data_IF_026658371401
#
_entry.id   IF_026658371401
#
_cell.length_a   1.000
_cell.length_b   1.000
_cell.length_c   1.000
_cell.angle_alpha   90.00
_cell.angle_beta   90.00
_cell.angle_gamma   90.00
#
_symmetry.space_group_name_H-M   'P 1'
#
loop_
_entity.id
_entity.type
_entity.pdbx_description
1 polymer ?
#
# COMPACT_ATOMS: atom_id res chain seq x y z
N UNK A 1 -23.10 4.59 25.91
CA UNK A 1 -23.75 4.87 24.75
C UNK A 1 -22.90 4.43 23.15
N UNK A 2 -21.82 3.61 23.36
CA UNK A 2 -21.12 2.65 22.15
C UNK A 2 -21.75 1.80 21.88
N UNK A 3 -22.70 1.06 22.95
CA UNK A 3 -23.18 -0.54 22.40
C UNK A 3 -24.44 -0.18 21.73
N UNK A 4 -25.29 0.57 21.14
CA UNK A 4 -26.43 0.77 20.46
C UNK A 4 -26.23 1.32 19.01
N UNK A 5 -25.40 1.96 18.50
CA UNK A 5 -24.56 2.27 17.32
C UNK A 5 -24.52 0.76 16.12
N UNK A 6 -25.04 0.73 15.52
CA UNK A 6 -25.35 -0.43 14.49
C UNK A 6 -25.14 0.23 12.86
N UNK A 7 -24.87 1.95 12.76
CA UNK A 7 -24.39 2.44 11.54
C UNK A 7 -23.58 3.18 11.16
N UNK A 8 -22.52 3.01 10.28
CA UNK A 8 -22.08 3.91 10.11
C UNK A 8 -21.59 5.26 9.99
N UNK A 9 -22.85 5.40 9.28
CA UNK A 9 -22.90 6.92 9.57
C UNK A 9 -23.40 7.63 10.71
N UNK A 10 -23.61 6.83 11.84
CA UNK A 10 -23.86 7.31 13.67
C UNK A 10 -22.18 7.32 14.26
N UNK A 11 -20.88 6.83 13.83
CA UNK A 11 -20.10 6.62 14.19
C UNK A 11 -19.20 7.79 13.55
N UNK A 12 -19.62 8.32 12.16
CA UNK A 12 -19.23 9.41 11.47
C UNK A 12 -19.74 10.77 12.65
N UNK A 13 -20.69 10.81 12.58
CA UNK A 13 -21.22 11.90 13.22
C UNK A 13 -20.47 11.97 14.85
N UNK A 14 -20.37 10.79 15.36
CA UNK A 14 -19.82 10.64 16.90
C UNK A 14 -18.53 11.33 16.70
N UNK A 15 -17.96 10.97 15.90
CA UNK A 15 -16.46 11.28 15.46
C UNK A 15 -16.34 12.39 15.28
N UNK A 16 -17.31 13.27 14.75
CA UNK A 16 -17.26 14.64 14.45
C UNK A 16 -17.34 15.56 15.65
N UNK A 17 -18.57 14.94 16.81
CA UNK A 17 -18.76 15.85 17.71
C UNK A 17 -17.89 15.61 18.66
N UNK A 18 -16.48 14.57 19.08
CA UNK A 18 -15.39 14.35 19.55
C UNK A 18 -14.34 15.66 19.01
N UNK A 19 -14.35 15.48 17.50
CA UNK A 19 -13.22 16.65 17.34
C UNK A 19 -13.89 17.82 17.32
N UNK A 20 -15.00 18.14 17.59
CA UNK A 20 -15.54 19.51 17.78
C UNK A 20 -15.23 19.87 19.35
N UNK A 21 -15.08 18.84 20.27
CA UNK A 21 -14.54 19.27 20.93
C UNK A 21 -12.97 19.06 21.63
N UNK A 22 -12.17 18.90 20.82
CA UNK A 22 -10.51 18.87 20.61
C UNK A 22 -10.33 17.29 21.40
N UNK A 23 -11.30 16.18 21.32
CA UNK A 23 -11.14 14.56 21.94
C UNK A 23 -10.96 14.23 20.60
N UNK A 24 -8.90 13.83 20.27
CA UNK A 24 -8.63 13.14 19.23
C UNK A 24 -8.85 11.51 19.54
N UNK A 25 -8.67 11.60 20.56
CA UNK A 25 -8.01 9.95 20.95
C UNK A 25 -9.56 9.38 20.81
N UNK A 26 -10.39 9.85 21.39
CA UNK A 26 -12.12 8.99 21.16
C UNK A 26 -12.77 9.23 19.95
N UNK A 27 -11.75 10.46 19.28
CA UNK A 27 -12.79 10.54 17.54
C UNK A 27 -11.77 9.24 16.79
N UNK A 28 -10.41 8.99 17.01
CA UNK A 28 -9.85 7.45 16.44
C UNK A 28 -10.63 6.11 16.61
N UNK A 29 -11.02 6.63 18.04
CA UNK A 29 -11.69 5.51 18.34
C UNK A 29 -13.00 5.11 18.05
N UNK A 30 -13.69 6.01 17.48
CA UNK A 30 -15.07 5.81 16.82
C UNK A 30 -14.77 5.69 15.06
N UNK A 31 -13.52 6.25 15.18
CA UNK A 31 -13.53 5.91 13.31
C UNK A 31 -12.82 4.33 13.68
N UNK A 32 -12.14 3.67 13.98
CA UNK A 32 -12.06 2.38 14.53
C UNK A 32 -13.14 1.08 14.30
N UNK A 33 -14.29 1.94 15.29
CA UNK A 33 -15.41 1.32 15.03
C UNK A 33 -16.61 1.47 13.80
N UNK A 34 -16.28 2.40 13.55
CA UNK A 34 -16.91 3.16 11.91
C UNK A 34 -15.91 2.56 10.87
N UNK A 35 -15.23 1.68 10.70
CA UNK A 35 -14.60 1.30 9.73
C UNK A 35 -13.81 2.63 8.72
N UNK A 36 -13.74 3.95 9.38
CA UNK A 36 -13.12 4.81 9.09
C UNK A 36 -11.56 4.92 8.65
N UNK A 37 -10.82 3.95 7.77
CA UNK A 37 -9.74 3.81 7.38
C UNK A 37 -8.96 5.16 7.03
N UNK A 38 -9.16 5.57 5.91
CA UNK A 38 -8.60 6.62 5.73
C UNK A 38 -8.74 8.08 6.54
N UNK A 39 -9.99 8.00 7.93
CA UNK A 39 -9.54 9.29 8.61
C UNK A 39 -8.25 9.13 9.25
N UNK A 40 -8.45 7.37 9.89
CA UNK A 40 -7.46 7.20 10.63
C UNK A 40 -5.98 6.89 10.46
N UNK A 41 -5.87 7.33 8.78
CA UNK A 41 -4.60 7.10 8.53
C UNK A 41 -4.26 9.13 8.23
N UNK A 42 -5.80 10.11 8.30
CA UNK A 42 -4.75 10.98 7.81
C UNK A 42 -4.65 11.71 9.34
N UNK A 43 -5.00 11.03 10.48
CA UNK A 43 -4.55 11.33 11.86
C UNK A 43 -3.54 10.87 12.21
N UNK A 44 -3.03 9.37 11.93
CA UNK A 44 -1.86 8.66 11.96
C UNK A 44 -0.71 9.74 11.54
N UNK A 45 -0.76 10.10 10.28
CA UNK A 45 0.19 10.94 9.55
C UNK A 45 0.50 12.40 10.28
N UNK A 46 -1.03 13.29 10.51
CA UNK A 46 -1.06 14.14 10.68
C UNK A 46 -0.18 14.54 12.06
N UNK A 47 -0.73 13.74 12.83
CA UNK A 47 0.04 13.19 14.37
C UNK A 47 1.30 12.67 14.29
N UNK A 48 2.14 12.26 12.88
CA UNK A 48 3.17 10.95 13.24
C UNK A 48 3.27 10.50 14.15
N UNK A 49 2.07 9.62 14.19
CA UNK A 49 2.07 8.37 15.56
C UNK A 49 2.26 6.85 14.26
N UNK A 50 3.41 6.10 14.69
CA UNK A 50 3.88 5.05 13.97
C UNK A 50 3.27 4.13 14.98
N UNK A 51 2.66 4.13 15.49
CA UNK A 51 1.88 2.71 16.52
C UNK A 51 0.77 3.04 15.86
N UNK A 52 -0.28 4.26 15.68
CA UNK A 52 -1.41 4.29 14.99
C UNK A 52 -1.71 3.75 13.70
N UNK A 53 -0.16 4.35 12.84
CA UNK A 53 -0.34 3.41 11.71
C UNK A 53 0.38 1.95 11.41
N UNK A 54 1.24 1.48 12.23
CA UNK A 54 1.18 0.26 12.00
C UNK A 54 0.28 -0.93 12.83
N UNK A 55 -0.63 -0.58 13.85
CA UNK A 55 -2.22 -0.56 14.31
C UNK A 55 -2.75 -0.72 12.75
N UNK A 56 -3.13 0.11 12.04
CA UNK A 56 -4.18 0.28 10.55
C UNK A 56 -3.09 -0.58 9.65
N UNK A 57 -1.80 -0.66 9.42
CA UNK A 57 -1.32 -1.70 8.73
C UNK A 57 -1.80 -3.18 8.58
N UNK A 58 -1.94 -3.46 9.61
CA UNK A 58 -2.33 -4.90 10.13
C UNK A 58 -3.34 -4.81 9.86
N UNK A 59 -4.85 -4.13 10.53
CA UNK A 59 -6.17 -4.22 10.29
C UNK A 59 -6.46 -4.26 8.70
N UNK A 60 -5.73 -3.16 7.66
CA UNK A 60 -5.70 -3.57 6.91
C UNK A 60 -5.56 -4.38 5.72
N UNK A 61 -4.47 -5.03 5.99
CA UNK A 61 -4.27 -6.23 5.68
C UNK A 61 -4.97 -7.33 5.53
N UNK A 62 -5.24 -7.64 6.90
CA UNK A 62 -6.42 -8.52 7.49
C UNK A 62 -7.79 -8.33 6.92
N UNK A 63 -8.23 -7.32 6.44
CA UNK A 63 -8.87 -7.00 5.76
C UNK A 63 -9.19 -6.75 4.29
N UNK A 64 -7.90 -7.01 3.75
CA UNK A 64 -7.54 -7.32 2.62
C UNK A 64 -7.76 -5.78 1.46
N UNK A 65 -8.00 -4.45 2.88
CA UNK A 65 -7.69 -2.92 1.98
C UNK A 65 -6.66 -2.57 1.58
N UNK A 66 -5.85 -3.05 0.19
CA UNK A 66 -4.59 -3.36 -0.11
C UNK A 66 -3.96 -1.83 0.05
N UNK A 67 -4.80 -0.46 -1.09
CA UNK A 67 -4.47 0.74 -0.83
C UNK A 67 -4.10 1.09 0.58
N UNK A 68 -4.51 1.18 1.46
CA UNK A 68 -4.27 2.32 2.83
C UNK A 68 -3.36 0.97 3.54
N UNK A 69 -3.29 -0.17 2.89
CA UNK A 69 -1.94 -0.96 3.48
C UNK A 69 -0.74 -0.56 2.72
N UNK A 70 -0.99 -0.60 1.46
CA UNK A 70 0.07 0.05 1.30
C UNK A 70 0.79 1.34 1.51
N UNK A 71 -0.34 2.52 1.29
CA UNK A 71 0.35 3.58 1.71
C UNK A 71 0.62 3.65 3.31
N UNK A 72 0.39 2.97 4.27
CA UNK A 72 1.09 2.44 5.08
C UNK A 72 2.28 1.98 5.44
N UNK A 73 2.21 1.20 4.71
CA UNK A 73 3.99 0.08 4.97
C UNK A 73 4.84 1.47 3.75
N UNK A 74 4.29 2.32 2.74
CA UNK A 74 5.09 3.23 1.72
C UNK A 74 5.65 4.40 2.92
N UNK A 75 5.10 4.77 4.00
CA UNK A 75 5.20 5.94 4.50
C UNK A 75 6.25 5.46 5.62
N UNK A 76 5.61 4.18 6.04
CA UNK A 76 6.77 3.56 7.30
C UNK A 76 8.21 2.90 7.08
N UNK A 77 8.57 3.09 5.54
CA UNK A 77 9.66 2.20 4.71
C UNK A 77 9.59 1.23 4.70
N UNK A 78 8.92 0.36 4.84
CA UNK A 78 8.85 -1.00 4.75
C UNK A 78 8.75 -1.48 3.41
N UNK A 79 9.78 -1.25 2.02
CA UNK A 79 9.71 -1.13 1.05
C UNK A 79 9.76 -2.84 0.66
N UNK A 80 10.25 -3.48 0.92
CA UNK A 80 9.63 -5.26 0.84
C UNK A 80 7.96 -5.22 1.33
N UNK A 81 7.85 -4.82 2.26
CA UNK A 81 5.86 -5.04 2.33
C UNK A 81 5.76 -4.48 1.54
N UNK A 82 6.30 -3.32 0.95
CA UNK A 82 4.76 -2.44 -0.59
C UNK A 82 5.16 -3.63 -1.87
N UNK A 83 6.14 -4.39 -2.34
CA UNK A 83 6.23 -4.81 -3.38
C UNK A 83 5.48 -6.04 -2.63
N UNK A 84 5.64 -6.95 -2.10
CA UNK A 84 4.86 -7.73 -1.52
C UNK A 84 3.67 -7.43 -1.27
N UNK A 85 2.95 -6.46 -1.11
CA UNK A 85 1.20 -5.95 -1.49
C UNK A 85 0.60 -5.85 -2.90
N UNK A 86 1.97 -5.60 -3.77
CA UNK A 86 2.26 -5.15 -5.22
C UNK A 86 1.71 -6.51 -5.79
N UNK A 87 2.68 -7.43 -5.19
CA UNK A 87 2.74 -8.73 -6.38
C UNK A 87 1.55 -9.28 -5.67
N UNK A 88 0.46 -9.06 -4.43
CA UNK A 88 -0.53 -9.97 -4.11
C UNK A 88 -1.70 -9.48 -4.68
N UNK A 89 -1.42 -7.95 -4.95
CA UNK A 89 -2.57 -7.53 -6.07
C UNK A 89 -2.83 -7.78 -7.36
N UNK A 90 -1.58 -8.82 -7.92
CA UNK A 90 -1.30 -8.99 -9.26
C UNK A 90 -0.84 -7.74 -10.35
N UNK A 91 -0.24 -6.97 -9.12
CA UNK A 91 0.12 -5.51 -10.18
C UNK A 91 1.81 -6.01 -10.38
N UNK A 92 2.16 -6.41 -10.92
CA UNK A 92 3.80 -6.73 -11.02
C UNK A 92 4.49 -5.63 -11.89
N UNK A 93 3.69 -4.62 -12.72
CA UNK A 93 4.48 -3.59 -13.33
C UNK A 93 4.89 -2.61 -12.54
N UNK A 94 4.13 -2.71 -11.37
CA UNK A 94 4.15 -1.61 -10.06
C UNK A 94 5.24 -1.75 -8.91
N UNK A 95 5.19 -3.03 -8.52
CA UNK A 95 5.97 -3.90 -8.06
C UNK A 95 7.17 -3.66 -8.47
N UNK A 96 7.60 -4.29 -9.77
CA UNK A 96 9.18 -4.00 -10.45
C UNK A 96 9.54 -2.63 -10.34
N UNK A 97 9.02 -1.44 -10.88
CA UNK A 97 9.36 -0.10 -10.60
C UNK A 97 9.77 0.41 -9.27
N UNK A 98 8.87 -0.39 -8.03
CA UNK A 98 8.98 0.31 -7.22
C UNK A 98 10.42 -0.30 -6.85
N UNK A 99 10.27 -1.38 -6.70
CA UNK A 99 11.56 -2.45 -6.62
C UNK A 99 12.84 -1.35 -7.25
N UNK A 100 12.96 -1.01 -8.23
CA UNK A 100 13.91 0.04 -8.97
C UNK A 100 14.21 1.11 -8.25
N UNK A 101 12.88 1.84 -8.41
CA UNK A 101 12.99 3.27 -7.70
C UNK A 101 13.24 3.65 -6.42
N UNK A 102 12.94 2.56 -5.30
CA UNK A 102 12.89 2.41 -4.48
C UNK A 102 14.64 2.31 -3.84
N UNK A 103 15.06 1.67 -4.45
CA UNK A 103 16.76 1.31 -4.85
C UNK A 103 16.94 -0.29 -3.81
N UNK A 104 15.54 -0.81 -4.35
CA UNK A 104 15.57 -2.51 -3.56
C UNK A 104 16.93 -3.58 -4.39
N UNK A 105 16.86 -4.70 -3.93
CA UNK A 105 17.96 -5.57 -5.03
C UNK A 105 17.64 -5.50 -6.03
N UNK A 106 18.74 -5.60 -7.08
CA UNK A 106 17.96 -5.75 -8.93
C UNK A 106 17.62 -6.95 -9.08
N UNK A 107 17.97 -8.04 -8.26
CA UNK A 107 17.59 -9.42 -8.35
C UNK A 107 15.86 -9.49 -8.02
N UNK A 108 15.69 -8.42 -7.53
CA UNK A 108 14.43 -8.59 -6.57
C UNK A 108 13.27 -8.15 -8.00
N UNK A 109 13.84 -6.98 -8.57
CA UNK A 109 13.17 -6.53 -9.55
C UNK A 109 12.80 -7.40 -10.96
N UNK A 110 14.49 -8.39 -11.42
CA UNK A 110 14.05 -9.51 -12.15
C UNK A 110 13.18 -10.32 -11.64
N UNK A 111 13.44 -11.05 -10.32
CA UNK A 111 12.31 -11.99 -10.43
C UNK A 111 10.95 -11.40 -10.39
N UNK A 112 10.22 -9.89 -9.94
CA UNK A 112 9.19 -9.88 -10.22
C UNK A 112 9.07 -9.88 -11.84
N UNK A 113 9.55 -9.25 -12.41
CA UNK A 113 9.88 -9.60 -14.19
C UNK A 113 9.45 -10.80 -14.57
N UNK A 114 9.94 -12.01 -13.55
CA UNK A 114 9.78 -13.50 -14.34
C UNK A 114 8.28 -13.74 -14.49
N UNK A 115 8.17 -13.19 -12.91
CA UNK A 115 6.91 -13.75 -12.48
C UNK A 115 5.63 -13.15 -13.24
N UNK A 116 5.72 -11.69 -13.50
CA UNK A 116 4.90 -11.17 -14.54
C UNK A 116 4.89 -12.15 -16.10
N UNK A 117 5.38 -12.42 -16.25
CA UNK A 117 6.47 -13.00 -17.84
C UNK A 117 5.08 -13.99 -17.53
N UNK A 118 5.46 -14.87 -16.27
CA UNK A 118 4.95 -15.98 -16.31
C UNK A 118 3.53 -15.98 -16.31
N UNK A 119 3.21 -15.34 -15.35
CA UNK A 119 0.86 -15.14 -15.62
C UNK A 119 0.89 -14.43 -16.87
N UNK A 120 1.32 -13.16 -16.87
CA UNK A 120 0.80 -12.93 -18.79
C UNK A 120 1.17 -13.98 -19.80
N UNK A 121 2.10 -15.24 -20.25
CA UNK A 121 2.23 -15.83 -21.04
C UNK A 121 0.56 -16.65 -21.40
N UNK A 122 0.19 -17.15 -19.73
CA UNK A 122 -0.86 -17.69 -20.39
C UNK A 122 -1.82 -16.87 -20.96
N UNK A 123 -2.31 -15.81 -20.88
CA UNK A 123 -2.83 -14.73 -21.67
C UNK A 123 -2.51 -14.33 -22.96
N UNK A 124 -1.24 -14.02 -22.73
CA UNK A 124 -0.81 -13.26 -23.68
C UNK A 124 1.01 -13.60 -23.80
N UNK A 125 1.05 -14.73 -24.92
CA UNK A 125 2.30 -15.06 -25.04
C UNK A 125 3.43 -14.50 -25.95
N UNK A 126 3.25 -13.80 -26.81
CA UNK A 126 4.07 -12.90 -27.41
C UNK A 126 4.27 -11.38 -26.83
N UNK A 127 3.79 -10.98 -26.11
CA UNK A 127 3.70 -9.85 -25.11
C UNK A 127 4.11 -10.09 -23.49
N UNK A 128 4.29 -11.26 -23.12
CA UNK A 128 5.25 -11.67 -22.31
C UNK A 128 6.97 -11.88 -23.00
N UNK A 129 6.69 -12.40 -24.11
CA UNK A 129 8.12 -12.40 -24.93
C UNK A 129 8.72 -11.15 -25.14
N UNK A 130 7.93 -9.94 -25.29
CA UNK A 130 8.08 -8.64 -25.41
C UNK A 130 8.76 -8.07 -24.04
N UNK A 131 8.72 -8.49 -22.72
CA UNK A 131 8.77 -8.13 -21.53
C UNK A 131 10.49 -8.05 -21.85
N UNK A 132 11.19 -6.60 -21.30
CA UNK A 132 12.78 -7.12 -21.44
C UNK A 132 12.71 -6.76 -19.81
N UNK A 133 13.93 -6.96 -19.27
CA UNK A 133 14.38 -7.31 -18.15
C UNK A 133 15.38 -6.45 -17.95
N UNK A 134 15.09 -5.60 -16.69
CA UNK A 134 16.30 -4.43 -16.55
C UNK A 134 17.70 -5.30 -16.46
N UNK A 135 18.01 -6.01 -16.10
CA UNK A 135 19.09 -6.93 -15.78
C UNK A 135 19.67 -8.01 -16.77
N UNK A 136 18.92 -8.39 -17.43
CA UNK A 136 19.03 -9.19 -18.72
C UNK A 136 19.22 -8.31 -19.81
N UNK A 137 18.86 -7.29 -20.13
CA UNK A 137 18.86 -6.42 -21.52
C UNK A 137 18.85 -4.84 -20.66
N UNK A 138 20.55 -4.79 -20.00
CA UNK A 138 21.06 -3.42 -19.78
C UNK A 138 20.77 -2.43 -20.54
N UNK A 139 21.10 -2.63 -21.65
CA UNK A 139 21.22 -2.24 -22.80
C UNK A 139 20.04 -1.35 -23.33
N UNK A 140 18.58 -1.65 -22.85
CA UNK A 140 17.51 -0.82 -23.03
C UNK A 140 16.94 0.17 -22.17
N UNK A 141 17.46 -0.46 -21.12
CA UNK A 141 17.29 0.73 -19.87
C UNK A 141 18.56 1.90 -19.46
N UNK A 142 19.52 2.20 -20.09
CA UNK A 142 20.63 3.10 -19.98
C UNK A 142 20.15 4.92 -20.07
N UNK A 143 20.36 5.52 -18.77
CA UNK A 143 20.45 6.99 -18.76
C UNK A 143 20.45 7.71 -19.53
N UNK A 144 19.94 9.03 -19.95
CA UNK A 144 20.38 9.85 -21.19
C UNK A 144 21.30 10.46 -20.93
N UNK A 145 22.03 10.05 -19.85
CA UNK A 145 23.49 10.62 -19.62
C UNK A 145 24.91 9.50 -20.53
N UNK A 146 24.49 8.89 -21.05
CA UNK A 146 25.68 7.42 -22.01
C UNK A 146 25.63 7.68 -23.06
N UNK A 147 24.63 8.75 -24.04
CA UNK A 147 25.42 8.53 -25.51
C UNK A 147 26.11 9.61 -25.63
#
# INVERSE_FOLDING_TARGET
MADIINDDHQWKELTKLYLDNDDIEEAIDCMFKGNDWSGILLFGVALNDGELIERLLKITEEKEIWNIAFVCAHIMQMKEKCVQILQKTSRYPEAAMYAVTYGLPPELAKNIVEEWKTELSEIYPKQAEALANPLDNPELFVLPEQQ
#
